data_IF_653239844431
#
_entry.id   IF_653239844431
#
_cell.length_a   1.000
_cell.length_b   1.000
_cell.length_c   1.000
_cell.angle_alpha   90.00
_cell.angle_beta   90.00
_cell.angle_gamma   90.00
#
_symmetry.space_group_name_H-M   'P 1'
#
loop_
_entity.id
_entity.type
_entity.pdbx_description
1 polymer ?
#
# COMPACT_ATOMS: atom_id res chain seq x y z
N UNK A 1 10.45 29.10 2.25
CA UNK A 1 9.19 30.34 2.30
C UNK A 1 7.88 30.36 1.98
N UNK A 2 6.98 30.43 2.81
CA UNK A 2 5.64 30.35 3.23
C UNK A 2 5.00 29.68 1.50
N UNK A 3 4.28 28.91 1.99
CA UNK A 3 2.96 28.41 1.64
C UNK A 3 1.82 29.49 0.81
N UNK A 4 1.11 28.72 -0.79
CA UNK A 4 -0.47 28.58 -0.74
C UNK A 4 -0.53 28.28 -1.93
N UNK A 5 -1.34 27.70 -2.19
CA UNK A 5 -2.27 27.52 -3.05
C UNK A 5 -2.73 25.71 -3.42
N UNK A 6 -4.17 25.14 -3.54
CA UNK A 6 -4.96 25.62 -2.90
C UNK A 6 -5.95 24.83 -1.77
N UNK A 7 -6.57 25.49 -1.12
CA UNK A 7 -7.31 25.16 -0.08
C UNK A 7 -8.69 24.65 -1.10
N UNK A 8 -8.34 23.15 -1.41
CA UNK A 8 -9.61 22.33 -1.48
C UNK A 8 -9.98 22.01 -0.50
N UNK A 9 -11.42 22.91 -0.39
CA UNK A 9 -12.09 22.36 0.13
C UNK A 9 -12.60 20.74 0.63
N UNK A 10 -11.48 20.19 1.35
CA UNK A 10 -11.82 18.60 1.21
C UNK A 10 -13.29 18.40 2.27
N UNK A 11 -14.10 17.62 1.13
CA UNK A 11 -15.45 17.59 1.89
C UNK A 11 -15.58 16.58 2.98
N UNK A 12 -15.80 17.31 4.36
CA UNK A 12 -15.73 16.84 5.84
C UNK A 12 -17.07 15.86 5.89
N UNK A 13 -16.69 14.67 6.04
CA UNK A 13 -18.31 13.61 5.78
C UNK A 13 -18.15 13.41 7.06
N UNK A 14 -19.34 13.09 7.95
CA UNK A 14 -19.48 12.08 9.12
C UNK A 14 -19.36 10.84 9.00
N UNK A 15 -18.60 9.94 9.53
CA UNK A 15 -18.36 8.35 10.02
C UNK A 15 -19.48 8.02 9.62
N UNK A 16 -20.56 8.16 9.66
CA UNK A 16 -21.56 7.63 9.77
C UNK A 16 -21.97 7.21 8.45
N UNK A 17 -21.71 8.17 7.55
CA UNK A 17 -21.59 8.37 5.88
C UNK A 17 -21.07 7.07 4.77
N UNK A 18 -19.76 6.76 5.75
CA UNK A 18 -19.21 5.96 5.28
C UNK A 18 -19.14 4.46 4.97
N UNK A 19 -20.21 4.14 3.64
CA UNK A 19 -20.58 3.12 3.80
C UNK A 19 -19.98 2.66 2.10
N UNK A 20 -19.73 1.04 2.39
CA UNK A 20 -19.10 0.63 1.31
C UNK A 20 -20.67 -0.01 0.31
N UNK A 21 -20.02 0.33 -0.85
CA UNK A 21 -21.07 -0.25 -1.90
C UNK A 21 -20.57 -1.54 -2.34
N UNK A 22 -21.73 -2.86 -2.28
CA UNK A 22 -21.33 -4.39 -2.97
C UNK A 22 -20.26 -4.10 -3.99
N UNK A 23 -20.61 -3.48 -4.84
CA UNK A 23 -19.45 -3.12 -6.17
C UNK A 23 -17.99 -2.77 -5.54
N UNK A 24 -17.74 -1.97 -4.29
CA UNK A 24 -16.35 -1.32 -4.17
C UNK A 24 -15.74 -2.73 -3.00
N UNK A 25 -16.49 -3.19 -2.22
CA UNK A 25 -16.17 -4.68 -1.59
C UNK A 25 -15.63 -5.45 -3.27
N UNK A 26 -16.81 -5.95 -3.90
CA UNK A 26 -16.12 -7.21 -4.91
C UNK A 26 -14.86 -6.44 -6.00
N UNK A 27 -14.79 -4.88 -5.62
CA UNK A 27 -13.58 -4.56 -6.33
C UNK A 27 -12.54 -4.93 -6.08
N UNK A 28 -12.20 -4.54 -4.14
CA UNK A 28 -10.96 -4.71 -3.53
C UNK A 28 -11.28 -6.36 -3.26
N UNK A 29 -12.16 -6.77 -3.39
CA UNK A 29 -11.24 -8.75 -3.20
C UNK A 29 -10.87 -9.04 -4.38
N UNK A 30 -11.37 -8.74 -5.73
CA UNK A 30 -10.74 -8.83 -6.87
C UNK A 30 -9.27 -8.11 -6.98
N UNK A 31 -9.13 -6.92 -6.76
CA UNK A 31 -8.30 -6.40 -6.61
C UNK A 31 -6.91 -6.91 -6.00
N UNK A 32 -7.21 -6.53 -4.89
CA UNK A 32 -6.29 -7.34 -3.75
C UNK A 32 -5.30 -8.65 -3.33
N UNK A 33 -6.56 -9.59 -4.31
CA UNK A 33 -5.53 -10.51 -4.83
C UNK A 33 -4.73 -10.55 -5.93
N UNK A 34 -5.23 -9.90 -6.72
CA UNK A 34 -4.28 -9.37 -8.05
C UNK A 34 -2.74 -8.80 -7.69
N UNK A 35 -2.94 -7.73 -6.76
CA UNK A 35 -1.67 -7.01 -6.12
C UNK A 35 -1.03 -7.80 -5.15
N UNK A 36 -1.54 -8.78 -4.83
CA UNK A 36 -0.97 -9.52 -3.69
C UNK A 36 -0.04 -10.69 -4.48
N UNK A 37 -0.44 -10.90 -5.86
CA UNK A 37 0.30 -11.69 -6.71
C UNK A 37 1.23 -10.97 -7.11
N UNK A 38 1.68 -9.62 -7.52
CA UNK A 38 2.22 -8.69 -8.00
C UNK A 38 3.35 -8.65 -6.96
N UNK A 39 2.87 -8.43 -5.66
CA UNK A 39 3.64 -8.04 -4.37
C UNK A 39 4.79 -9.63 -4.34
N UNK A 40 4.09 -10.51 -4.24
CA UNK A 40 4.86 -12.09 -4.10
C UNK A 40 6.03 -12.53 -4.83
N UNK A 41 5.46 -12.09 -6.46
CA UNK A 41 6.64 -12.27 -7.74
C UNK A 41 7.40 -11.16 -7.31
N UNK A 42 7.30 -10.08 -6.62
CA UNK A 42 8.18 -8.99 -6.97
C UNK A 42 9.44 -9.35 -5.63
N UNK A 43 8.96 -10.05 -4.56
CA UNK A 43 9.54 -10.11 -3.43
C UNK A 43 10.10 -11.20 -3.65
N UNK A 44 9.73 -12.65 -4.28
CA UNK A 44 10.47 -13.73 -4.39
C UNK A 44 11.78 -13.62 -5.67
N UNK A 45 11.71 -12.51 -6.56
CA UNK A 45 12.78 -12.20 -7.42
C UNK A 45 13.56 -11.30 -5.91
N UNK A 46 13.39 -10.26 -5.49
CA UNK A 46 14.30 -9.96 -4.44
C UNK A 46 14.96 -10.75 -3.54
N UNK A 47 14.38 -11.73 -3.03
CA UNK A 47 14.73 -13.01 -2.13
C UNK A 47 15.97 -13.87 -2.99
N UNK A 48 16.09 -14.04 -4.52
CA UNK A 48 16.54 -14.26 -5.37
C UNK A 48 18.09 -13.80 -5.61
N UNK A 49 17.72 -12.69 -6.16
CA UNK A 49 18.49 -11.82 -6.31
C UNK A 49 19.63 -10.67 -4.99
N UNK A 50 18.73 -10.61 -4.49
CA UNK A 50 19.04 -9.18 -3.35
C UNK A 50 18.58 -9.51 -1.81
N UNK A 51 18.75 -10.96 -1.63
CA UNK A 51 18.62 -11.42 -0.52
C UNK A 51 18.89 -10.51 1.03
N UNK A 52 19.94 -9.69 0.85
CA UNK A 52 19.80 -8.76 2.03
C UNK A 52 18.81 -7.68 2.28
N UNK A 53 17.82 -7.36 0.85
CA UNK A 53 17.22 -6.44 1.13
C UNK A 53 15.87 -7.45 2.00
N UNK A 54 15.50 -8.69 1.94
CA UNK A 54 14.72 -8.70 2.53
C UNK A 54 15.15 -9.97 3.77
N UNK A 55 15.93 -10.21 4.12
CA UNK A 55 16.08 -11.04 5.46
C UNK A 55 15.97 -10.36 6.70
N UNK A 56 15.58 -10.45 7.61
CA UNK A 56 15.94 -10.15 8.99
C UNK A 56 17.17 -10.76 9.91
N UNK A 57 17.92 -10.55 10.34
CA UNK A 57 19.01 -10.40 11.40
C UNK A 57 19.91 -11.48 11.24
N UNK A 58 21.05 -11.42 11.90
CA UNK A 58 22.18 -12.42 11.37
C UNK A 58 21.84 -13.75 12.56
N UNK A 59 21.46 -14.26 11.97
CA UNK A 59 21.51 -16.12 12.64
C UNK A 59 21.35 -16.97 12.27
N UNK A 60 20.82 -16.78 10.25
CA UNK A 60 20.85 -17.78 9.88
C UNK A 60 22.01 -18.70 8.85
N UNK A 61 22.94 -18.78 10.02
CA UNK A 61 24.07 -19.93 9.64
C UNK A 61 23.87 -21.07 10.07
N UNK A 62 23.76 -22.09 9.09
CA UNK A 62 22.73 -23.52 9.23
C UNK A 62 21.75 -23.56 9.64
N UNK A 63 21.07 -23.63 9.21
CA UNK A 63 19.52 -24.56 8.69
C UNK A 63 19.38 -24.57 7.34
N UNK A 64 19.50 -25.98 6.75
CA UNK A 64 18.35 -26.39 5.29
C UNK A 64 17.13 -26.32 5.71
N UNK A 65 16.73 -24.81 5.78
CA UNK A 65 15.30 -24.72 5.70
C UNK A 65 14.12 -24.54 5.09
N UNK A 66 14.51 -25.54 3.99
CA UNK A 66 12.62 -25.71 3.65
C UNK A 66 11.85 -25.83 4.30
N UNK A 67 11.12 -25.06 5.00
CA UNK A 67 9.84 -24.84 5.78
C UNK A 67 9.70 -23.60 6.84
N UNK A 68 9.05 -22.56 6.94
CA UNK A 68 7.69 -22.14 6.44
C UNK A 68 7.00 -21.08 6.70
N UNK A 69 6.62 -20.60 5.56
CA UNK A 69 6.12 -19.31 5.21
C UNK A 69 4.22 -19.64 5.40
N UNK A 70 4.21 -20.42 6.34
CA UNK A 70 2.33 -20.98 6.26
C UNK A 70 1.56 -20.17 6.98
N UNK A 71 1.58 -19.23 7.77
CA UNK A 71 0.98 -18.47 8.50
C UNK A 71 0.86 -17.11 8.47
N UNK A 72 1.76 -16.19 7.85
CA UNK A 72 1.75 -15.00 7.75
C UNK A 72 0.86 -14.44 6.86
N UNK A 73 -0.29 -13.42 7.62
CA UNK A 73 -1.59 -12.49 6.87
C UNK A 73 -0.43 -11.41 6.04
N UNK A 74 -1.32 -10.84 4.96
CA UNK A 74 -0.85 -9.50 4.66
C UNK A 74 -1.93 -8.32 4.91
N UNK A 75 -1.85 -6.88 5.62
CA UNK A 75 -2.57 -6.09 5.96
C UNK A 75 -2.08 -5.07 4.22
N UNK A 76 -2.94 -4.92 3.29
CA UNK A 76 -2.56 -3.67 2.05
C UNK A 76 -3.67 -2.46 2.67
N UNK A 77 -2.65 -1.72 2.52
CA UNK A 77 -3.60 0.15 2.71
C UNK A 77 -3.71 0.37 1.08
N UNK A 78 -5.16 0.68 1.35
CA UNK A 78 -6.24 1.07 -0.05
C UNK A 78 -6.51 2.11 0.24
N UNK A 79 -6.79 3.26 -0.82
CA UNK A 79 -7.32 4.39 -0.70
C UNK A 79 -8.08 4.46 -1.73
N UNK A 80 -9.32 5.04 -1.86
CA UNK A 80 -10.49 5.19 -3.04
C UNK A 80 -9.82 6.96 -3.62
N UNK A 81 -9.21 7.03 -4.39
CA UNK A 81 -9.17 8.23 -5.34
C UNK A 81 -10.06 8.82 -6.23
N UNK A 82 -9.87 9.53 -6.83
CA UNK A 82 -11.08 10.14 -8.12
C UNK A 82 -11.04 9.41 -9.49
N UNK A 83 -9.97 8.44 -9.34
CA UNK A 83 -9.83 7.34 -10.47
C UNK A 83 -9.96 6.38 -10.28
N UNK A 84 -10.79 5.96 -8.71
CA UNK A 84 -11.04 4.45 -8.52
C UNK A 84 -9.79 3.83 -7.19
N UNK A 85 -9.85 2.79 -6.80
CA UNK A 85 -8.55 2.34 -5.73
C UNK A 85 -7.44 2.09 -6.05
N UNK A 86 -6.45 2.34 -5.14
CA UNK A 86 -5.31 2.92 -5.20
C UNK A 86 -4.67 1.79 -4.05
N UNK A 87 -3.88 0.80 -4.20
CA UNK A 87 -2.88 0.23 -3.72
C UNK A 87 -1.68 0.96 -2.98
N UNK A 88 -1.73 2.04 -1.83
CA UNK A 88 -0.33 2.89 -1.41
C UNK A 88 0.84 1.72 -0.81
N UNK A 89 0.78 0.52 0.09
CA UNK A 89 1.16 0.37 0.15
C UNK A 89 0.97 -1.39 0.55
N UNK A 90 2.02 -1.96 1.91
CA UNK A 90 1.96 -3.36 2.67
C UNK A 90 1.83 -3.35 3.97
N UNK A 91 1.97 -4.35 4.83
CA UNK A 91 2.30 -4.91 5.99
C UNK A 91 2.23 -5.97 5.95
N UNK A 92 3.04 -6.77 6.59
CA UNK A 92 3.07 -8.05 6.88
C UNK A 92 2.28 -8.24 8.75
N UNK A 93 1.66 -9.24 9.21
CA UNK A 93 0.81 -9.25 10.15
C UNK A 93 1.20 -10.39 10.35
N UNK A 94 2.37 -10.33 11.60
CA UNK A 94 2.57 -11.67 12.49
C UNK A 94 1.29 -11.80 13.20
N UNK A 95 1.15 -12.84 13.27
CA UNK A 95 -0.22 -13.04 14.74
C UNK A 95 -0.35 -12.61 15.76
N UNK A 96 -1.51 -12.25 15.13
CA UNK A 96 -2.52 -11.01 16.36
C UNK A 96 -3.08 -11.72 17.46
N UNK A 97 -2.77 -10.77 18.60
CA UNK A 97 -3.62 -11.20 19.81
C UNK A 97 -4.03 -9.91 19.93
N UNK A 98 -5.68 -10.17 20.14
CA UNK A 98 -6.93 -9.03 20.26
C UNK A 98 -6.42 -8.37 21.06
N UNK A 99 -5.73 -8.04 22.34
CA UNK A 99 -5.34 -6.31 23.00
C UNK A 99 -4.19 -6.07 23.17
N UNK A 100 -3.47 -6.44 22.30
CA UNK A 100 -1.99 -5.63 21.86
C UNK A 100 -2.21 -4.62 21.02
N UNK A 101 -1.86 -3.36 21.66
CA UNK A 101 -1.15 -1.79 21.05
C UNK A 101 -0.47 -2.33 19.76
N UNK A 102 -0.28 -1.49 18.62
CA UNK A 102 -0.40 -2.04 17.48
C UNK A 102 1.31 -2.17 17.64
N UNK A 103 2.12 -3.20 17.12
CA UNK A 103 3.75 -3.63 17.06
C UNK A 103 3.95 -2.88 15.78
N UNK A 104 4.16 -1.90 15.76
CA UNK A 104 5.35 -1.05 14.99
C UNK A 104 6.49 -1.92 14.38
N UNK A 105 6.61 -2.96 13.42
CA UNK A 105 7.77 -3.68 12.71
C UNK A 105 8.91 -2.47 12.69
N UNK A 106 9.86 -2.51 12.74
CA UNK A 106 10.65 -0.95 12.80
C UNK A 106 10.78 -1.18 11.09
N UNK A 107 11.35 -1.82 10.16
CA UNK A 107 11.30 -2.36 9.13
C UNK A 107 10.23 -2.41 8.14
N UNK A 108 8.97 -3.01 8.38
CA UNK A 108 7.49 -3.39 7.53
C UNK A 108 7.48 -1.89 6.54
N UNK A 109 7.54 -0.72 6.50
CA UNK A 109 7.74 0.60 6.43
C UNK A 109 8.45 0.31 4.96
N UNK A 110 9.76 0.49 5.13
CA UNK A 110 10.48 0.40 4.22
C UNK A 110 10.80 -0.49 3.80
N UNK A 111 10.31 -2.22 3.82
CA UNK A 111 10.52 -2.89 3.16
C UNK A 111 9.22 -2.60 1.81
N UNK A 112 8.08 -2.18 2.46
CA UNK A 112 6.53 -1.77 1.45
C UNK A 112 7.16 -1.39 0.52
N UNK A 113 7.82 -0.03 0.91
CA UNK A 113 8.09 1.11 0.09
C UNK A 113 9.57 0.37 -0.91
N UNK A 114 9.98 -0.31 -0.68
CA UNK A 114 10.94 -0.92 -1.21
C UNK A 114 10.27 -1.24 -2.69
N UNK A 115 9.18 -2.35 -2.09
CA UNK A 115 8.65 -3.27 -3.45
C UNK A 115 7.63 -2.29 -4.29
N UNK A 116 7.24 -1.49 -3.69
CA UNK A 116 6.79 -0.52 -4.48
C UNK A 116 7.16 0.19 -5.29
N UNK A 117 8.62 0.94 -4.91
CA UNK A 117 9.33 0.92 -5.95
C UNK A 117 10.13 0.42 -6.94
N UNK A 118 10.79 -0.97 -6.74
CA UNK A 118 10.70 -1.93 -7.35
C UNK A 118 9.65 -2.36 -8.67
N UNK A 119 8.59 -2.19 -7.81
CA UNK A 119 7.27 -2.35 -9.11
C UNK A 119 6.66 -1.57 -10.23
N UNK A 120 6.62 -0.34 -9.48
CA UNK A 120 6.77 0.64 -10.25
C UNK A 120 7.95 1.01 -11.45
N UNK A 121 9.30 0.83 -10.74
CA UNK A 121 10.16 1.28 -11.68
C UNK A 121 10.04 0.20 -12.86
N UNK A 122 10.06 -1.06 -12.71
CA UNK A 122 9.54 -2.22 -13.51
C UNK A 122 8.81 -2.02 -14.62
N UNK A 123 7.47 -1.74 -13.93
CA UNK A 123 6.56 -1.47 -14.72
C UNK A 123 6.80 -0.03 -15.94
N UNK A 124 7.75 0.76 -15.49
CA UNK A 124 7.61 2.00 -16.56
C UNK A 124 8.89 1.55 -17.34
N UNK A 125 9.89 0.88 -16.78
CA UNK A 125 10.76 0.41 -18.08
C UNK A 125 10.43 -0.77 -18.76
N UNK A 126 9.35 -1.54 -18.74
CA UNK A 126 8.69 -2.36 -19.16
C UNK A 126 7.98 -1.61 -20.29
N UNK A 127 7.31 -1.13 -19.93
CA UNK A 127 6.52 -0.48 -21.05
C UNK A 127 7.36 0.74 -21.90
N UNK A 128 8.37 1.15 -21.02
CA UNK A 128 9.34 2.26 -21.63
C UNK A 128 10.29 1.08 -23.24
N UNK A 129 10.88 -0.12 -22.76
CA UNK A 129 11.30 -0.84 -23.33
C UNK A 129 10.71 -2.02 -24.13
N UNK A 130 10.06 -1.97 -24.01
CA UNK A 130 8.78 -2.71 -24.73
C UNK A 130 8.97 -3.41 -26.14
N UNK A 131 9.60 -3.05 -27.36
CA UNK A 131 10.30 -2.85 -28.26
C UNK A 131 11.63 -3.93 -28.17
N UNK A 132 12.29 -3.44 -27.27
CA UNK A 132 13.40 -4.33 -27.13
C UNK A 132 13.74 -5.03 -25.98
N UNK A 133 12.51 -5.71 -24.91
CA UNK A 133 12.66 -6.58 -24.23
C UNK A 133 13.12 -8.24 -24.68
N UNK A 134 12.19 -8.39 -26.30
CA UNK A 134 11.85 -9.60 -26.69
C UNK A 134 10.93 -10.38 -26.00
N UNK A 135 10.30 -11.38 -26.45
CA UNK A 135 8.97 -12.26 -25.69
C UNK A 135 9.26 -12.08 -24.18
N UNK A 136 9.95 -12.24 -23.61
CA UNK A 136 9.67 -12.24 -21.99
C UNK A 136 10.10 -11.19 -21.16
N UNK A 137 9.35 -10.78 -20.72
CA UNK A 137 8.90 -9.53 -19.76
C UNK A 137 8.71 -9.98 -18.59
N UNK A 138 9.23 -9.49 -17.63
CA UNK A 138 9.17 -9.71 -15.96
C UNK A 138 7.67 -9.96 -15.75
N UNK A 139 6.70 -9.23 -16.15
CA UNK A 139 5.47 -8.89 -15.86
C UNK A 139 4.81 -9.10 -17.07
N UNK A 140 3.68 -9.89 -17.17
CA UNK A 140 2.71 -10.73 -18.19
C UNK A 140 1.52 -8.87 -18.19
N UNK A 141 0.91 -9.07 -19.26
CA UNK A 141 -0.14 -7.65 -19.83
C UNK A 141 -1.20 -8.04 -18.29
N UNK A 142 -1.56 -8.54 -17.56
CA UNK A 142 -2.58 -8.87 -16.87
C UNK A 142 -2.13 -8.49 -15.20
N UNK A 143 -0.28 -8.55 -15.78
CA UNK A 143 0.09 -8.01 -14.07
C UNK A 143 0.45 -6.54 -14.39
N UNK A 144 0.81 -5.83 -15.53
CA UNK A 144 1.21 -5.07 -16.07
C UNK A 144 -0.30 -3.77 -15.94
N UNK A 145 -1.37 -4.54 -16.17
CA UNK A 145 -2.77 -3.63 -16.13
C UNK A 145 -2.99 -3.39 -14.34
N UNK A 146 -2.54 -4.48 -13.98
CA UNK A 146 -3.41 -4.83 -11.95
C UNK A 146 -1.68 -3.34 -12.07
N UNK A 147 -0.77 -2.92 -12.18
CA UNK A 147 0.41 -2.25 -11.64
C UNK A 147 -0.15 -0.81 -12.37
N UNK A 148 -0.72 -0.43 -13.66
CA UNK A 148 -1.22 0.55 -13.49
C UNK A 148 -2.38 1.02 -13.00
N UNK A 149 -3.55 0.27 -12.50
CA UNK A 149 -4.87 0.14 -12.29
C UNK A 149 -4.26 0.62 -10.40
N UNK A 150 -3.56 -0.73 -10.25
CA UNK A 150 -4.05 -0.10 -8.48
C UNK A 150 -2.67 0.27 -7.62
N UNK A 151 -1.15 0.06 -8.33
CA UNK A 151 -0.29 0.86 -7.47
C UNK A 151 0.09 1.71 -8.23
N UNK A 152 0.59 3.12 -7.19
CA UNK A 152 0.79 4.33 -7.12
C UNK A 152 2.21 4.50 -7.43
N UNK A 153 2.45 5.54 -8.28
CA UNK A 153 4.10 5.75 -8.41
C UNK A 153 4.61 6.20 -7.43
N UNK A 154 5.96 5.67 -6.92
CA UNK A 154 7.09 5.31 -6.09
C UNK A 154 8.05 5.65 -6.45
N UNK A 155 8.65 6.22 -6.01
CA UNK A 155 10.17 6.83 -7.04
C UNK A 155 11.13 6.97 -5.25
N UNK A 156 12.97 6.72 -5.62
CA UNK A 156 13.83 7.19 -4.98
C UNK A 156 14.38 8.90 -5.19
N UNK A 157 13.40 9.36 -6.40
CA UNK A 157 13.95 10.48 -6.86
C UNK A 157 12.70 11.55 -6.71
N UNK A 158 12.81 12.86 -6.60
CA UNK A 158 11.47 13.04 -6.43
C UNK A 158 11.08 13.91 -7.98
N UNK A 159 12.05 14.17 -8.73
CA UNK A 159 12.34 14.24 -10.24
C UNK A 159 10.91 13.80 -11.12
N UNK A 160 10.51 13.23 -11.44
CA UNK A 160 9.87 11.88 -12.23
C UNK A 160 8.13 12.91 -11.59
N UNK A 161 7.98 12.83 -10.49
CA UNK A 161 6.99 13.61 -9.89
C UNK A 161 6.55 14.71 -9.86
N UNK A 162 7.66 15.73 -9.98
CA UNK A 162 7.86 17.10 -10.08
C UNK A 162 7.89 17.75 -11.82
N UNK A 163 8.09 16.98 -12.57
CA UNK A 163 8.45 16.71 -13.81
C UNK A 163 6.49 16.72 -14.73
N UNK A 164 5.84 15.73 -14.13
CA UNK A 164 4.79 15.27 -14.34
C UNK A 164 3.88 16.29 -13.77
N UNK A 165 4.28 17.04 -12.70
CA UNK A 165 3.53 18.31 -11.87
C UNK A 165 2.34 17.48 -10.97
N UNK A 166 3.02 16.20 -10.20
CA UNK A 166 2.24 15.30 -9.28
C UNK A 166 2.47 15.95 -7.86
N UNK A 167 1.15 16.29 -7.21
CA UNK A 167 1.48 16.00 -6.00
C UNK A 167 2.49 14.65 -5.18
N UNK A 168 3.13 15.04 -4.09
CA UNK A 168 3.44 14.01 -3.70
C UNK A 168 3.69 14.29 -1.66
N UNK A 169 3.64 12.40 -1.77
CA UNK A 169 4.26 12.56 0.01
C UNK A 169 5.72 12.09 -0.02
N UNK A 170 6.58 12.75 1.06
CA UNK A 170 8.09 12.31 1.51
C UNK A 170 7.76 10.97 2.71
N UNK A 171 7.90 9.95 2.45
CA UNK A 171 8.04 8.80 3.55
C UNK A 171 9.11 8.96 5.05
N UNK A 172 8.79 8.81 6.12
CA UNK A 172 9.86 9.15 6.76
C UNK A 172 10.95 7.46 6.61
N UNK A 173 11.89 7.56 6.30
CA UNK A 173 12.54 6.32 5.83
C UNK A 173 14.21 6.52 5.99
N UNK A 174 15.10 5.51 6.33
CA UNK A 174 16.29 6.06 5.92
C UNK A 174 16.91 6.00 4.54
N UNK A 175 16.32 5.92 3.76
CA UNK A 175 16.27 6.45 2.45
C UNK A 175 15.27 7.42 1.93
N UNK A 176 15.50 8.08 0.79
CA UNK A 176 14.63 8.92 0.54
C UNK A 176 13.31 8.13 -0.49
N UNK A 177 12.16 8.13 -0.11
CA UNK A 177 11.27 7.46 -0.48
C UNK A 177 10.13 8.85 -0.72
N UNK A 178 9.73 9.16 -2.55
CA UNK A 178 8.82 9.77 -2.60
C UNK A 178 7.70 9.40 -3.26
N UNK A 179 6.11 8.86 -2.87
CA UNK A 179 4.76 8.37 -3.62
C UNK A 179 4.12 9.76 -3.68
N UNK A 180 3.56 9.51 -5.29
CA UNK A 180 2.68 10.33 -5.37
C UNK A 180 1.20 10.38 -4.91
N UNK A 181 0.73 11.82 -4.23
CA UNK A 181 0.04 11.82 -3.28
C UNK A 181 -1.49 11.78 -4.15
N UNK A 182 -2.10 10.90 -3.79
CA UNK A 182 -3.92 10.10 -4.13
C UNK A 182 -4.57 11.63 -2.97
N UNK A 183 -5.18 12.07 -3.58
CA UNK A 183 -6.03 12.97 -3.13
C UNK A 183 -7.18 12.09 -2.36
N UNK A 184 -8.03 11.60 -0.91
CA UNK A 184 -9.01 11.04 -0.64
C UNK A 184 -9.68 11.81 0.51
N UNK A 185 -11.28 11.51 0.64
CA UNK A 185 -11.95 12.46 1.45
C UNK A 185 -11.25 12.43 3.17
N UNK A 186 -12.04 13.51 3.93
CA UNK A 186 -11.15 13.66 5.06
C UNK A 186 -12.24 13.92 5.63
N UNK A 187 -12.29 12.77 6.74
CA UNK A 187 -13.75 12.59 7.70
C UNK A 187 -13.59 12.97 8.80
N UNK A 188 -14.64 13.48 9.98
CA UNK A 188 -14.61 14.08 10.91
C UNK A 188 -15.20 12.66 11.75
N UNK A 189 -14.44 12.60 12.85
CA UNK A 189 -15.29 11.26 13.67
C UNK A 189 -15.70 11.75 15.41
N UNK A 190 -15.87 11.56 15.67
CA UNK A 190 -16.53 11.52 17.38
C UNK A 190 -16.07 10.58 17.69
N UNK A 191 -15.00 10.78 18.59
CA UNK A 191 -14.29 9.51 18.98
C UNK A 191 -14.40 9.82 20.61
N UNK A 192 -14.52 9.00 21.70
CA UNK A 192 -15.10 9.95 22.85
C UNK A 192 -14.96 11.21 23.23
N UNK A 193 -15.62 12.18 22.39
CA UNK A 193 -16.39 13.39 22.84
C UNK A 193 -15.44 14.11 21.98
N UNK A 194 -14.18 13.75 21.48
CA UNK A 194 -12.96 13.93 20.81
C UNK A 194 -13.03 14.59 19.09
N UNK A 195 -13.77 15.35 18.59
CA UNK A 195 -13.47 15.69 16.95
C UNK A 195 -11.53 15.15 16.45
N UNK A 196 -12.03 14.16 15.68
CA UNK A 196 -10.82 13.77 15.09
C UNK A 196 -10.93 14.03 13.66
N UNK A 197 -9.81 14.53 13.16
CA UNK A 197 -9.81 14.78 11.67
C UNK A 197 -8.69 13.94 11.03
N UNK A 198 -9.59 13.22 9.99
CA UNK A 198 -8.20 12.48 9.05
C UNK A 198 -8.64 12.05 7.71
N UNK A 199 -7.84 11.70 7.17
CA UNK A 199 -7.91 10.86 5.68
C UNK A 199 -8.24 9.44 6.36
N UNK A 200 -9.20 9.24 5.03
CA UNK A 200 -10.14 8.16 4.81
C UNK A 200 -9.18 6.81 4.42
N UNK A 201 -8.87 5.84 5.36
CA UNK A 201 -8.23 4.59 4.08
C UNK A 201 -8.83 3.36 4.49
N UNK A 202 -9.08 2.88 3.79
CA UNK A 202 -9.33 0.86 3.65
C UNK A 202 -8.26 0.25 3.77
N UNK A 203 -8.10 -0.63 4.76
CA UNK A 203 -7.09 -2.34 5.20
C UNK A 203 -8.01 -3.10 4.65
N UNK A 204 -7.00 -3.91 3.65
CA UNK A 204 -7.57 -5.29 3.59
C UNK A 204 -6.87 -6.19 3.34
N UNK A 205 -7.20 -7.37 4.61
CA UNK A 205 -6.81 -8.14 5.26
C UNK A 205 -6.88 -9.66 4.02
N UNK A 206 -5.24 -10.23 3.93
CA UNK A 206 -5.36 -11.27 2.85
C UNK A 206 -4.48 -12.63 3.70
N UNK A 207 -5.26 -13.41 3.40
CA UNK A 207 -4.31 -14.67 3.76
C UNK A 207 -3.94 -15.67 3.16
N UNK A 208 -2.97 -16.02 2.75
CA UNK A 208 -2.38 -16.96 1.71
C UNK A 208 -3.14 -16.97 0.15
N UNK A 209 -3.08 -15.69 -0.01
CA UNK A 209 -3.60 -15.18 -1.15
C UNK A 209 -4.89 -15.11 -1.43
N UNK A 210 -6.30 -15.25 -0.17
CA UNK A 210 -6.98 -15.33 -0.24
C UNK A 210 -7.78 -14.35 0.80
N UNK A 211 -8.75 -13.00 0.44
CA UNK A 211 -9.47 -12.11 0.71
C UNK A 211 -9.90 -11.95 1.89
N UNK A 212 -10.03 -11.96 3.01
CA UNK A 212 -10.27 -11.95 4.52
C UNK A 212 -11.13 -11.27 5.11
N UNK A 213 -11.03 -9.72 4.46
CA UNK A 213 -12.03 -8.69 4.82
C UNK A 213 -11.31 -7.46 4.90
N UNK A 214 -12.18 -6.18 4.96
CA UNK A 214 -11.64 -5.10 4.99
C UNK A 214 -11.50 -4.34 6.54
N UNK A 215 -10.96 -3.07 6.45
CA UNK A 215 -10.74 -2.81 8.10
C UNK A 215 -10.83 -1.41 7.49
N UNK A 216 -11.88 -0.36 7.11
CA UNK A 216 -11.89 0.81 6.84
C UNK A 216 -11.18 1.89 8.46
N UNK A 217 -10.31 2.89 8.12
CA UNK A 217 -9.23 3.74 9.40
C UNK A 217 -9.52 5.31 9.05
N UNK A 218 -8.88 5.53 9.82
CA UNK A 218 -8.43 7.06 9.82
C UNK A 218 -7.24 7.06 9.85
N UNK A 219 -6.52 8.11 9.11
CA UNK A 219 -5.24 8.39 9.69
C UNK A 219 -5.57 10.06 9.92
N UNK A 220 -4.73 10.22 11.00
CA UNK A 220 -4.39 11.57 11.33
C UNK A 220 -3.17 12.17 10.99
N UNK A 221 -3.43 13.46 10.73
CA UNK A 221 -1.42 14.14 10.25
C UNK A 221 -0.27 14.14 11.08
N UNK A 222 -0.38 12.82 12.51
CA UNK A 222 0.69 12.46 13.17
C UNK A 222 0.67 11.38 12.74
N UNK A 223 -0.10 10.54 11.78
CA UNK A 223 0.19 8.97 11.05
C UNK A 223 0.04 8.35 11.78
N UNK A 224 -1.27 8.53 13.34
CA UNK A 224 -2.14 7.71 13.76
C UNK A 224 -2.96 6.90 13.39
N UNK A 225 -3.66 5.62 13.65
CA UNK A 225 -4.65 5.06 12.48
C UNK A 225 -5.56 4.78 13.50
N UNK A 226 -6.65 5.09 13.45
CA UNK A 226 -7.76 4.92 14.25
C UNK A 226 -9.22 3.98 13.20
N UNK A 227 -9.18 2.41 14.00
CA UNK A 227 -10.24 1.77 12.84
C UNK A 227 -10.96 2.15 13.50
N UNK A 228 -12.09 1.29 11.91
CA UNK A 228 -13.52 1.78 12.43
C UNK A 228 -13.92 0.42 12.00
N UNK A 229 -15.31 0.47 12.25
CA UNK A 229 -16.15 -0.83 11.76
C UNK A 229 -16.87 -0.86 10.22
N UNK A 230 -16.91 -2.15 9.43
CA UNK A 230 -16.66 -1.98 7.89
C UNK A 230 -18.40 -2.03 7.83
N UNK A 231 -19.38 -1.13 7.37
CA UNK A 231 -20.71 -0.93 6.95
C UNK A 231 -21.24 -1.21 5.57
N UNK A 232 -21.44 -2.52 4.97
CA UNK A 232 -21.87 -2.88 3.84
C UNK A 232 -23.27 -2.61 3.44
N UNK A 233 -23.21 -1.99 2.07
CA UNK A 233 -24.95 -2.27 2.17
C UNK A 233 -25.48 -2.48 0.65
#
# INVERSE_FOLDING_TARGET
MRIEGGNELREIVPAQEVVYGKEDIAELENASIKVQNVYDKALAMLRRYLPQLVSSGPDDHNSTCTQSITNQGVFQKWIQGPKGWKCIGYEWQTDVDPNSEQAYLPNAQLQSMILQIMIWSQFEKIILLHPFLGQEAFYNKEELETISSYFVPTYMSVTPLIELGKPYKKHKTRVPIYQELISAPSLLIQSEGIPLKGTWMTGVYINQANFQGIGPYIKNSNGCRTFMEALIN
#
